data_IF_345538637817
#
_entry.id   IF_345538637817
#
_cell.length_a   1.000
_cell.length_b   1.000
_cell.length_c   1.000
_cell.angle_alpha   90.00
_cell.angle_beta   90.00
_cell.angle_gamma   90.00
#
_symmetry.space_group_name_H-M   'P 1'
#
loop_
_entity.id
_entity.type
_entity.pdbx_description
1 polymer ?
#
# COMPACT_ATOMS: atom_id res chain seq x y z
N UNK A 1 12.68 -13.28 -29.07
CA UNK A 1 11.54 -12.00 -28.19
C UNK A 1 12.34 -11.41 -27.18
N UNK A 2 12.25 -10.29 -27.03
CA UNK A 2 13.02 -9.95 -25.41
C UNK A 2 12.05 -10.27 -24.50
N UNK A 3 12.68 -10.64 -23.04
CA UNK A 3 11.81 -10.74 -21.93
C UNK A 3 11.47 -9.92 -21.49
N UNK A 4 10.34 -9.37 -20.38
CA UNK A 4 10.01 -7.90 -19.89
C UNK A 4 11.32 -7.55 -19.14
N UNK A 5 12.20 -8.41 -18.17
CA UNK A 5 13.42 -8.32 -17.80
C UNK A 5 14.64 -7.83 -18.23
N UNK A 6 15.17 -8.38 -19.35
CA UNK A 6 15.55 -8.06 -20.22
C UNK A 6 15.26 -6.52 -21.07
N UNK A 7 14.19 -5.79 -21.28
CA UNK A 7 13.73 -4.98 -21.29
C UNK A 7 14.23 -4.01 -20.71
N UNK A 8 13.28 -4.32 -19.83
CA UNK A 8 14.30 -3.31 -18.12
C UNK A 8 15.20 -3.04 -18.11
N UNK A 9 16.15 -4.41 -18.46
CA UNK A 9 17.88 -4.10 -17.95
C UNK A 9 18.50 -3.50 -19.21
N UNK A 10 17.75 -3.07 -20.22
CA UNK A 10 18.25 -2.70 -21.52
C UNK A 10 18.13 -1.10 -21.26
N UNK A 11 16.66 -0.69 -20.78
CA UNK A 11 16.87 0.56 -20.60
C UNK A 11 17.60 1.49 -19.32
N UNK A 12 17.68 0.60 -17.82
CA UNK A 12 18.84 0.84 -16.95
C UNK A 12 19.58 0.95 -17.15
N UNK A 13 20.66 0.35 -18.55
CA UNK A 13 22.04 0.72 -18.70
C UNK A 13 22.25 1.58 -19.64
N UNK A 14 20.99 1.96 -20.23
CA UNK A 14 20.85 3.50 -20.71
C UNK A 14 21.30 4.80 -20.04
N UNK A 15 21.88 5.55 -20.62
CA UNK A 15 22.31 6.84 -19.83
C UNK A 15 20.98 7.95 -19.60
N UNK A 16 21.03 8.10 -18.27
CA UNK A 16 19.98 8.83 -17.72
C UNK A 16 19.87 10.27 -17.85
N UNK A 17 18.80 10.58 -18.66
CA UNK A 17 18.84 12.44 -19.17
C UNK A 17 18.82 13.19 -17.71
N UNK A 18 18.73 12.64 -16.78
CA UNK A 18 18.41 13.38 -15.23
C UNK A 18 19.30 12.87 -14.47
N UNK A 19 20.08 13.42 -13.46
CA UNK A 19 20.62 13.17 -12.21
C UNK A 19 19.69 11.91 -11.22
N UNK A 20 18.35 12.68 -11.45
CA UNK A 20 17.44 12.20 -10.21
C UNK A 20 16.18 12.63 -10.77
N UNK A 21 14.93 12.09 -9.89
CA UNK A 21 13.42 12.57 -9.95
C UNK A 21 12.99 13.67 -9.74
N UNK A 22 14.14 14.02 -8.75
CA UNK A 22 13.99 15.94 -8.09
C UNK A 22 14.79 16.62 -8.92
N UNK A 23 15.43 16.52 -9.75
CA UNK A 23 16.01 17.11 -10.84
C UNK A 23 15.42 17.29 -11.83
N UNK A 24 14.69 16.02 -12.26
CA UNK A 24 13.55 16.14 -13.78
C UNK A 24 12.30 17.24 -13.29
N UNK A 25 11.68 17.20 -12.02
CA UNK A 25 10.89 17.80 -11.20
C UNK A 25 11.23 19.29 -10.83
N UNK A 26 12.67 19.76 -11.11
CA UNK A 26 12.94 21.26 -11.08
C UNK A 26 12.65 21.56 -12.65
N UNK A 27 13.45 20.83 -13.46
CA UNK A 27 13.32 21.19 -14.57
C UNK A 27 12.15 21.97 -15.25
N UNK A 28 11.42 20.83 -15.18
CA UNK A 28 9.67 20.84 -15.70
C UNK A 28 8.93 21.69 -14.68
N UNK A 29 9.48 22.32 -13.60
CA UNK A 29 9.10 23.42 -12.00
C UNK A 29 8.11 22.13 -11.63
N UNK A 30 7.92 21.48 -12.01
CA UNK A 30 6.23 20.73 -11.10
C UNK A 30 5.90 20.66 -9.97
N UNK A 31 6.92 21.43 -9.38
CA UNK A 31 6.94 22.19 -7.55
C UNK A 31 6.13 23.33 -7.80
N UNK A 32 5.91 23.93 -8.66
CA UNK A 32 5.63 25.83 -9.07
C UNK A 32 4.48 25.51 -10.06
N UNK A 33 4.58 24.39 -10.83
CA UNK A 33 3.51 24.53 -12.07
C UNK A 33 2.49 22.86 -11.71
N UNK A 34 3.07 22.09 -10.98
CA UNK A 34 2.20 21.19 -10.22
C UNK A 34 0.76 22.33 -9.78
N UNK A 35 -0.63 22.05 -10.75
CA UNK A 35 -1.13 22.82 -10.42
C UNK A 35 -1.89 22.24 -8.77
N UNK A 36 -1.79 23.13 -8.02
CA UNK A 36 -2.00 22.84 -6.67
C UNK A 36 -3.45 21.68 -6.48
N UNK A 37 -2.79 20.49 -6.37
CA UNK A 37 -3.43 19.62 -7.08
C UNK A 37 -4.87 19.52 -7.54
N UNK A 38 -4.98 19.81 -8.88
CA UNK A 38 -6.24 20.08 -8.84
C UNK A 38 -7.13 19.03 -9.39
N UNK A 39 -6.43 17.97 -9.02
CA UNK A 39 -7.40 16.74 -8.76
C UNK A 39 -8.86 16.38 -7.78
N UNK A 40 -8.13 17.85 -6.69
CA UNK A 40 -9.31 18.11 -5.58
C UNK A 40 -10.06 19.01 -5.92
N UNK A 41 -9.27 19.93 -7.16
CA UNK A 41 -9.94 20.67 -7.59
C UNK A 41 -11.47 20.67 -8.55
N UNK A 42 -10.82 19.68 -9.51
CA UNK A 42 -11.65 19.02 -10.44
C UNK A 42 -12.59 18.11 -9.61
N UNK A 43 -12.92 17.03 -8.74
CA UNK A 43 -13.17 16.62 -7.72
C UNK A 43 -14.11 17.23 -6.74
N UNK A 44 -13.21 18.42 -6.27
CA UNK A 44 -13.70 19.29 -5.51
C UNK A 44 -14.86 20.28 -6.37
N UNK A 45 -14.63 20.31 -7.44
CA UNK A 45 -16.16 21.30 -8.67
C UNK A 45 -16.76 20.83 -8.91
N UNK A 46 -15.97 19.22 -9.25
CA UNK A 46 -17.37 18.31 -9.59
C UNK A 46 -18.50 17.97 -8.30
N UNK A 47 -17.93 17.94 -7.67
CA UNK A 47 -18.38 18.13 -5.58
C UNK A 47 -18.96 19.70 -5.81
N UNK A 48 -18.69 20.35 -6.16
CA UNK A 48 -19.49 21.67 -5.88
C UNK A 48 -20.64 21.69 -6.30
N UNK A 49 -20.57 21.66 -8.17
CA UNK A 49 -21.64 21.44 -9.42
C UNK A 49 -22.61 20.55 -8.80
N UNK A 50 -22.24 19.30 -8.24
CA UNK A 50 -23.15 18.29 -8.27
C UNK A 50 -23.72 18.68 -6.71
N UNK A 51 -23.44 19.31 -6.15
CA UNK A 51 -24.17 20.46 -5.10
C UNK A 51 -25.27 21.07 -5.54
N UNK A 52 -24.70 21.88 -6.74
CA UNK A 52 -25.18 23.30 -6.84
C UNK A 52 -26.52 22.60 -7.47
N UNK A 53 -26.30 21.56 -8.43
CA UNK A 53 -27.40 21.04 -8.90
C UNK A 53 -28.20 20.47 -7.96
N UNK A 54 -28.05 19.65 -6.98
CA UNK A 54 -29.06 19.12 -5.77
C UNK A 54 -30.01 20.40 -5.51
N UNK A 55 -28.98 21.65 -5.45
CA UNK A 55 -29.84 22.64 -4.67
C UNK A 55 -30.86 23.11 -5.56
N UNK A 56 -30.64 23.00 -6.79
CA UNK A 56 -32.10 24.08 -7.58
C UNK A 56 -32.91 22.41 -8.03
N UNK A 57 -32.84 21.79 -6.89
CA UNK A 57 -33.81 20.49 -7.05
C UNK A 57 -34.99 20.88 -5.82
N UNK A 58 -36.16 21.19 -6.42
CA UNK A 58 -37.70 21.61 -5.58
C UNK A 58 -37.58 20.54 -4.56
N UNK A 59 -37.82 21.14 -3.12
CA UNK A 59 -38.14 20.55 -2.47
C UNK A 59 -39.83 20.30 -1.62
N UNK A 60 -40.30 18.87 -1.05
CA UNK A 60 -41.11 19.17 -0.43
C UNK A 60 -41.91 19.35 0.97
N UNK A 61 -42.67 19.90 1.27
CA UNK A 61 -42.94 19.73 2.90
C UNK A 61 -43.21 18.89 3.60
N UNK A 62 -42.63 18.47 4.87
CA UNK A 62 -43.19 17.13 5.39
C UNK A 62 -43.65 17.37 7.15
N UNK A 63 -44.41 16.90 7.81
CA UNK A 63 -44.65 17.12 9.07
C UNK A 63 -43.56 17.73 10.38
N UNK A 64 -43.52 18.53 10.77
CA UNK A 64 -42.68 19.31 11.39
C UNK A 64 -42.06 18.56 12.46
N UNK A 65 -42.71 17.22 13.03
CA UNK A 65 -42.07 16.24 13.85
C UNK A 65 -41.13 15.54 13.39
N UNK A 66 -41.27 15.19 12.32
CA UNK A 66 -40.71 14.00 11.25
C UNK A 66 -39.38 14.69 10.80
N UNK A 67 -39.21 16.10 10.69
CA UNK A 67 -38.30 16.93 9.96
C UNK A 67 -37.23 16.92 11.55
N UNK A 68 -38.01 17.92 12.77
CA UNK A 68 -37.11 17.77 13.54
C UNK A 68 -36.19 16.64 14.52
N UNK A 69 -37.27 15.15 14.19
CA UNK A 69 -36.45 14.25 14.93
C UNK A 69 -35.11 13.88 13.53
N UNK A 70 -35.36 14.20 12.18
CA UNK A 70 -34.83 13.83 11.62
C UNK A 70 -33.52 15.02 11.87
N UNK A 71 -33.50 16.34 12.27
CA UNK A 71 -32.25 17.36 12.63
C UNK A 71 -31.74 16.63 14.21
N UNK A 72 -32.56 16.51 14.94
CA UNK A 72 -31.72 15.89 16.26
C UNK A 72 -30.85 14.69 15.86
N UNK A 73 -31.13 13.76 15.02
CA UNK A 73 -30.24 13.03 14.78
C UNK A 73 -29.07 12.88 13.96
N UNK A 74 -29.32 14.30 13.09
CA UNK A 74 -28.30 14.69 12.06
C UNK A 74 -27.25 15.60 13.26
N UNK A 75 -28.00 16.71 13.56
CA UNK A 75 -26.58 17.12 14.87
C UNK A 75 -26.69 16.87 15.95
N UNK A 76 -26.72 15.85 16.38
CA UNK A 76 -26.25 15.32 18.03
C UNK A 76 -25.53 16.30 19.31
N UNK A 77 -25.52 16.07 20.11
CA UNK A 77 -24.37 17.25 21.27
C UNK A 77 -23.51 16.10 21.12
N UNK A 78 -23.03 15.00 21.29
CA UNK A 78 -22.00 13.52 21.09
C UNK A 78 -21.66 13.43 19.52
N UNK A 79 -21.84 12.19 19.48
CA UNK A 79 -21.79 11.27 17.73
C UNK A 79 -22.96 11.24 17.28
N UNK A 80 -22.66 10.93 15.88
CA UNK A 80 -23.45 10.40 15.37
C UNK A 80 -23.68 9.13 15.15
N UNK A 81 -25.34 9.04 15.71
CA UNK A 81 -25.46 7.07 15.44
C UNK A 81 -26.06 7.24 14.05
N UNK A 82 -25.15 6.57 13.47
CA UNK A 82 -25.90 6.13 12.04
C UNK A 82 -26.76 5.30 11.62
N UNK A 83 -27.99 4.34 12.93
CA UNK A 83 -28.80 3.56 12.06
C UNK A 83 -30.04 4.57 12.96
N UNK A 84 -29.98 5.36 14.15
CA UNK A 84 -30.93 6.57 14.28
C UNK A 84 -31.08 7.27 13.36
N UNK A 85 -29.95 7.98 12.85
CA UNK A 85 -30.19 8.70 11.57
C UNK A 85 -30.98 8.03 10.31
N UNK A 86 -30.68 6.72 9.85
CA UNK A 86 -30.57 6.70 8.87
C UNK A 86 -32.37 6.15 9.20
N UNK A 87 -32.73 5.68 10.17
CA UNK A 87 -34.01 5.59 10.74
C UNK A 87 -35.33 6.50 10.25
N UNK A 88 -34.76 7.75 11.31
CA UNK A 88 -35.22 9.17 10.99
C UNK A 88 -35.49 9.51 9.35
N UNK A 89 -34.17 9.43 8.68
CA UNK A 89 -34.32 9.91 7.51
C UNK A 89 -35.71 8.92 6.57
N UNK A 90 -35.68 7.47 6.85
CA UNK A 90 -36.62 6.72 6.72
C UNK A 90 -37.79 7.04 6.70
N UNK A 91 -38.11 7.17 7.81
CA UNK A 91 -39.10 7.80 8.52
C UNK A 91 -40.20 9.20 7.86
N UNK A 92 -39.12 10.22 6.88
CA UNK A 92 -39.89 10.95 5.87
C UNK A 92 -40.77 9.99 4.80
N UNK A 93 -41.52 11.06 3.96
CA UNK A 93 -42.39 10.44 3.38
C UNK A 93 -41.44 10.45 1.74
N UNK A 94 -42.05 9.25 1.27
CA UNK A 94 -40.97 8.95 -0.08
C UNK A 94 -41.72 10.13 -0.93
N UNK A 95 -41.06 10.23 -1.87
CA UNK A 95 -39.24 9.99 -2.19
C UNK A 95 -38.61 11.07 -1.06
N UNK A 96 -38.19 10.37 0.16
CA UNK A 96 -37.24 10.76 1.26
C UNK A 96 -36.47 12.67 0.89
N UNK A 97 -35.52 12.38 -0.17
CA UNK A 97 -34.59 13.16 -0.69
C UNK A 97 -35.35 14.45 -0.79
N UNK A 98 -36.67 14.56 -1.27
CA UNK A 98 -37.29 15.76 -1.69
C UNK A 98 -38.22 15.99 -0.41
N UNK A 99 -37.94 15.79 0.72
CA UNK A 99 -38.47 16.51 1.64
C UNK A 99 -37.14 16.94 2.57
N UNK A 100 -35.82 16.76 2.47
CA UNK A 100 -35.04 17.32 3.16
C UNK A 100 -34.49 18.24 2.51
N UNK A 101 -34.21 19.64 3.83
CA UNK A 101 -33.89 20.95 2.75
C UNK A 101 -32.18 20.67 2.61
N UNK A 102 -31.53 21.24 1.44
CA UNK A 102 -30.38 21.08 0.81
C UNK A 102 -29.49 20.65 1.68
N UNK A 103 -29.10 22.16 2.49
CA UNK A 103 -28.15 21.66 3.34
C UNK A 103 -28.28 20.64 4.17
N UNK A 104 -28.83 20.53 5.01
CA UNK A 104 -28.93 19.52 5.54
C UNK A 104 -29.07 17.63 4.82
N UNK A 105 -29.39 17.69 3.44
CA UNK A 105 -29.13 16.43 2.79
C UNK A 105 -27.69 16.42 2.15
N UNK A 106 -27.02 17.46 2.61
CA UNK A 106 -25.51 17.41 1.58
C UNK A 106 -24.91 16.69 3.41
N UNK A 107 -25.17 17.67 4.36
CA UNK A 107 -24.47 17.08 5.89
C UNK A 107 -25.08 16.08 5.88
N UNK A 108 -26.01 15.07 5.76
CA UNK A 108 -26.53 13.73 5.83
C UNK A 108 -25.67 12.74 5.06
N UNK A 109 -25.51 13.10 3.85
CA UNK A 109 -24.14 12.48 2.95
C UNK A 109 -22.72 12.57 3.28
N UNK A 110 -22.85 13.81 3.72
CA UNK A 110 -21.27 13.34 4.14
C UNK A 110 -21.54 12.57 6.05
N UNK A 111 -22.33 12.12 6.42
CA UNK A 111 -22.29 11.59 7.57
C UNK A 111 -22.06 10.00 6.91
N UNK A 112 -22.49 9.77 6.18
CA UNK A 112 -22.34 8.52 5.21
C UNK A 112 -21.50 8.20 4.77
N UNK A 113 -20.97 9.23 3.73
CA UNK A 113 -20.16 8.65 2.91
C UNK A 113 -18.65 8.82 3.39
N UNK A 114 -18.34 9.57 4.58
CA UNK A 114 -16.93 9.27 5.38
C UNK A 114 -16.93 8.65 6.44
N UNK A 115 -18.14 7.76 6.57
CA UNK A 115 -17.83 6.96 7.59
C UNK A 115 -17.38 5.48 7.75
N UNK A 116 -16.17 5.98 8.34
CA UNK A 116 -15.13 5.24 9.13
C UNK A 116 -14.93 4.22 10.08
N UNK A 117 -14.39 3.10 10.00
CA UNK A 117 -14.32 2.82 11.76
C UNK A 117 -14.79 1.31 11.27
N UNK A 118 -15.51 0.82 13.04
CA UNK A 118 -15.76 -0.74 13.16
C UNK A 118 -17.28 -1.00 12.60
N UNK A 119 -17.88 0.10 12.46
CA UNK A 119 -19.66 0.36 11.78
C UNK A 119 -19.61 0.20 10.27
N UNK A 120 -18.71 0.59 9.63
CA UNK A 120 -18.43 0.44 8.05
C UNK A 120 -19.18 -0.18 6.90
N UNK A 121 -19.66 -1.90 7.26
CA UNK A 121 -20.47 -2.38 6.40
C UNK A 121 -21.75 -2.45 6.77
N UNK A 122 -22.20 -2.36 7.72
CA UNK A 122 -24.00 -1.61 8.25
C UNK A 122 -24.13 -0.61 7.76
N UNK A 123 -23.29 0.90 7.55
CA UNK A 123 -23.23 2.25 7.37
C UNK A 123 -23.16 2.46 5.63
N UNK A 124 -22.81 1.39 4.91
CA UNK A 124 -22.61 0.56 3.62
C UNK A 124 -23.96 0.37 2.99
N UNK A 125 -24.62 0.02 3.71
CA UNK A 125 -26.35 -0.59 3.10
C UNK A 125 -27.32 0.60 3.29
N UNK A 126 -27.25 1.63 4.64
CA UNK A 126 -27.39 2.70 4.58
C UNK A 126 -27.58 3.65 3.36
N UNK A 127 -26.26 3.63 2.94
CA UNK A 127 -25.61 4.64 1.92
C UNK A 127 -26.47 4.03 0.73
N UNK A 128 -26.72 2.74 0.52
CA UNK A 128 -26.84 2.15 -0.99
C UNK A 128 -28.11 2.63 -0.71
N UNK A 129 -28.95 2.92 -0.10
CA UNK A 129 -30.42 2.84 0.20
C UNK A 129 -30.66 4.21 -0.16
N UNK A 130 -29.88 5.69 0.30
CA UNK A 130 -29.92 6.68 0.20
C UNK A 130 -29.30 7.50 -0.98
N UNK A 131 -28.62 6.67 -1.86
CA UNK A 131 -27.48 6.75 -3.04
C UNK A 131 -28.97 6.31 -3.72
N UNK A 132 -29.83 5.11 -3.98
CA UNK A 132 -30.57 4.85 -4.78
C UNK A 132 -31.92 5.59 -4.59
N UNK A 133 -32.39 6.35 -3.60
CA UNK A 133 -33.45 7.46 -3.26
C UNK A 133 -33.19 8.61 -3.62
N UNK A 134 -31.53 9.27 -4.09
CA UNK A 134 -31.09 10.34 -4.47
C UNK A 134 -31.39 10.44 -6.35
N UNK A 135 -30.54 9.14 -6.82
CA UNK A 135 -31.17 8.68 -7.89
C UNK A 135 -32.75 8.95 -8.66
N UNK A 136 -33.17 8.46 -7.65
CA UNK A 136 -34.81 8.08 -8.15
C UNK A 136 -34.94 9.74 -8.14
N UNK A 137 -34.85 10.32 -7.44
CA UNK A 137 -35.36 11.96 -7.72
C UNK A 137 -34.82 12.72 -8.69
N UNK A 138 -33.54 11.93 -9.43
CA UNK A 138 -32.57 13.13 -10.47
C UNK A 138 -31.77 13.34 -9.68
N UNK A 139 -31.37 13.37 -8.43
CA UNK A 139 -30.16 13.91 -7.59
C UNK A 139 -28.90 13.33 -8.06
N UNK A 140 -28.12 13.83 -9.24
CA UNK A 140 -26.50 12.67 -9.14
C UNK A 140 -25.62 12.95 -8.06
N UNK A 141 -24.85 12.05 -8.37
CA UNK A 141 -23.97 11.75 -7.68
C UNK A 141 -22.35 12.54 -7.98
N UNK A 142 -21.35 12.84 -7.08
CA UNK A 142 -20.26 13.25 -7.31
C UNK A 142 -19.42 12.35 -7.15
N UNK A 143 -18.51 12.39 -8.14
CA UNK A 143 -16.93 11.72 -7.99
C UNK A 143 -16.23 10.93 -6.61
N UNK A 144 -16.14 12.11 -6.13
CA UNK A 144 -16.18 11.25 -4.15
C UNK A 144 -17.49 10.83 -3.81
N UNK A 145 -18.59 10.88 -3.76
CA UNK A 145 -19.41 10.24 -3.47
C UNK A 145 -19.74 8.81 -3.60
N UNK A 146 -19.57 8.51 -4.99
CA UNK A 146 -19.06 7.27 -5.78
C UNK A 146 -17.78 6.74 -5.56
N UNK A 147 -16.48 7.34 -5.42
CA UNK A 147 -15.70 6.05 -5.28
C UNK A 147 -15.52 6.10 -3.42
N UNK A 148 -16.30 6.53 -2.73
CA UNK A 148 -16.24 6.38 -1.36
C UNK A 148 -17.13 5.21 -1.16
N UNK A 149 -18.40 5.51 -1.90
CA UNK A 149 -19.48 4.59 -2.06
C UNK A 149 -18.79 3.14 -2.40
N UNK A 150 -18.04 2.67 -3.21
CA UNK A 150 -16.82 2.11 -3.71
C UNK A 150 -16.23 1.36 -2.73
N UNK A 151 -15.81 2.46 -2.21
CA UNK A 151 -14.41 1.77 -1.59
C UNK A 151 -15.55 1.58 -0.01
N UNK A 152 -16.49 1.66 0.21
CA UNK A 152 -17.25 1.42 1.85
C UNK A 152 -17.85 -0.09 1.31
N UNK A 153 -18.12 0.12 -0.15
CA UNK A 153 -19.07 -1.35 -0.12
C UNK A 153 -18.28 -2.81 -0.28
N UNK A 154 -16.61 -2.07 -1.06
CA UNK A 154 -15.50 -3.65 -1.02
C UNK A 154 -14.65 -3.26 0.18
N UNK A 155 -14.91 -2.94 1.35
CA UNK A 155 -13.91 -2.58 2.48
C UNK A 155 -13.63 -3.86 3.08
N UNK A 156 -14.22 -4.82 3.46
CA UNK A 156 -14.13 -6.12 3.72
C UNK A 156 -13.40 -6.86 2.77
N UNK A 157 -13.26 -6.66 1.83
CA UNK A 157 -12.89 -7.82 0.65
C UNK A 157 -14.09 -8.88 -0.07
N UNK A 158 -15.38 -9.13 1.13
CA UNK A 158 -16.14 -10.25 0.96
C UNK A 158 -17.20 -9.40 0.09
N UNK A 159 -17.51 -8.90 -0.27
CA UNK A 159 -18.53 -8.54 -1.30
C UNK A 159 -18.03 -9.39 -2.52
N UNK A 160 -19.51 -10.04 -2.77
CA UNK A 160 -20.23 -10.48 -3.52
C UNK A 160 -20.48 -10.05 -4.43
N UNK A 161 -19.31 -10.59 -5.93
CA UNK A 161 -19.13 -10.13 -7.33
C UNK A 161 -20.27 -10.02 -8.01
N UNK A 162 -21.19 -10.78 -7.53
CA UNK A 162 -22.45 -10.45 -8.65
C UNK A 162 -23.47 -9.52 -8.28
N UNK A 163 -23.16 -9.09 -7.04
CA UNK A 163 -23.84 -7.83 -6.89
C UNK A 163 -23.14 -6.48 -7.47
N UNK A 164 -21.80 -6.50 -7.09
CA UNK A 164 -20.82 -5.65 -7.86
C UNK A 164 -21.13 -5.58 -9.28
N UNK A 165 -21.55 -6.94 -10.11
CA UNK A 165 -20.96 -7.01 -11.58
C UNK A 165 -22.94 -6.24 -11.89
N UNK A 166 -23.93 -7.08 -10.95
CA UNK A 166 -25.31 -6.43 -11.22
C UNK A 166 -25.32 -4.66 -11.09
N UNK A 167 -24.54 -4.11 -10.39
CA UNK A 167 -25.02 -2.39 -9.78
C UNK A 167 -24.06 -2.20 -10.65
N UNK A 168 -22.80 -2.44 -11.34
CA UNK A 168 -21.76 -2.00 -12.15
C UNK A 168 -22.36 -0.57 -12.98
N UNK A 169 -23.29 -1.02 -13.65
CA UNK A 169 -23.60 0.70 -14.82
C UNK A 169 -24.99 1.17 -13.86
N UNK A 170 -25.72 0.63 -13.16
CA UNK A 170 -26.23 1.37 -12.08
C UNK A 170 -25.71 2.25 -11.42
N UNK A 171 -24.26 2.50 -10.57
CA UNK A 171 -23.91 3.03 -10.39
C UNK A 171 -22.29 4.14 -10.88
N UNK A 172 -22.70 3.96 -12.24
CA UNK A 172 -22.41 5.03 -13.33
C UNK A 172 -23.45 5.83 -13.44
N UNK A 173 -24.48 5.19 -13.48
CA UNK A 173 -25.57 6.10 -13.98
C UNK A 173 -25.90 7.16 -13.24
N UNK A 174 -25.13 6.58 -11.81
CA UNK A 174 -25.96 7.13 -10.43
C UNK A 174 -25.29 8.67 -10.76
N UNK A 175 -24.35 9.09 -11.17
CA UNK A 175 -23.23 10.55 -10.89
C UNK A 175 -22.01 10.44 -12.02
N UNK A 176 -21.30 11.22 -11.84
CA UNK A 176 -19.99 11.18 -12.50
C UNK A 176 -19.09 10.76 -11.70
N UNK A 177 -18.10 9.77 -12.79
CA UNK A 177 -17.06 9.10 -12.35
C UNK A 177 -15.71 9.00 -13.22
N UNK A 178 -14.96 8.80 -12.72
CA UNK A 178 -13.30 8.54 -13.59
C UNK A 178 -12.20 7.97 -13.68
N UNK A 179 -11.35 7.80 -13.99
CA UNK A 179 -10.26 6.46 -14.24
C UNK A 179 -10.09 6.20 -12.77
N UNK A 180 -10.03 6.60 -11.62
CA UNK A 180 -10.50 6.11 -10.43
C UNK A 180 -10.96 5.20 -9.73
N UNK A 181 -12.61 5.57 -10.49
CA UNK A 181 -13.78 5.05 -10.34
C UNK A 181 -13.41 3.15 -11.11
N UNK A 182 -12.92 2.93 -12.49
CA UNK A 182 -13.04 2.02 -13.11
C UNK A 182 -11.89 1.30 -12.52
N UNK A 183 -10.67 2.16 -12.06
CA UNK A 183 -9.63 1.30 -11.50
C UNK A 183 -9.67 0.33 -10.17
N UNK A 184 -10.82 1.00 -9.61
CA UNK A 184 -11.61 0.52 -8.47
C UNK A 184 -12.38 -0.84 -9.06
N UNK A 185 -12.80 -0.64 -9.41
CA UNK A 185 -13.95 -1.96 -10.08
C UNK A 185 -13.29 -2.96 -10.80
N UNK A 186 -12.17 -1.92 -11.39
CA UNK A 186 -10.78 -3.17 -11.98
C UNK A 186 -9.93 -3.99 -11.20
N UNK A 187 -9.94 -3.54 -10.34
CA UNK A 187 -9.35 -4.23 -8.95
C UNK A 187 -10.00 -5.42 -8.18
N UNK A 188 -11.63 -4.84 -7.89
CA UNK A 188 -12.99 -6.03 -7.48
C UNK A 188 -12.41 -6.98 -8.95
N UNK A 189 -12.54 -6.97 -10.29
CA UNK A 189 -12.58 -7.64 -11.20
C UNK A 189 -11.00 -8.60 -10.93
N UNK A 190 -9.57 -8.28 -10.32
CA UNK A 190 -8.68 -8.42 -10.33
C UNK A 190 -8.80 -9.46 -8.99
N UNK A 191 -9.01 -8.85 -7.70
CA UNK A 191 -9.13 -9.67 -6.65
C UNK A 191 -10.11 -11.21 -6.69
N UNK A 192 -10.92 -11.18 -7.81
CA UNK A 192 -12.07 -12.28 -7.81
C UNK A 192 -11.73 -12.80 -8.79
N UNK A 193 -10.67 -12.39 -9.80
CA UNK A 193 -9.73 -13.22 -10.73
C UNK A 193 -10.94 -13.37 -11.88
N UNK A 194 -12.05 -12.32 -12.09
CA UNK A 194 -13.47 -12.39 -13.09
C UNK A 194 -12.78 -11.54 -14.32
N UNK A 195 -12.27 -12.76 -15.67
CA UNK A 195 -11.44 -12.17 -16.64
C UNK A 195 -12.69 -11.45 -17.38
N UNK A 196 -13.91 -11.69 -17.55
CA UNK A 196 -14.78 -11.55 -18.01
C UNK A 196 -15.63 -10.09 -18.08
N UNK A 197 -15.51 -9.57 -16.11
CA UNK A 197 -15.52 -8.02 -15.37
C UNK A 197 -14.40 -7.07 -16.00
N UNK A 198 -13.51 -8.11 -15.91
CA UNK A 198 -12.05 -7.01 -16.36
C UNK A 198 -12.21 -6.69 -17.85
N UNK A 199 -12.51 -7.66 -18.62
CA UNK A 199 -12.51 -7.16 -19.92
C UNK A 199 -13.82 -6.19 -20.49
N UNK A 200 -14.69 -6.88 -19.59
CA UNK A 200 -15.89 -5.39 -19.35
C UNK A 200 -15.23 -4.04 -19.04
N UNK A 201 -14.98 -3.69 -18.04
CA UNK A 201 -14.17 -2.91 -17.56
C UNK A 201 -13.58 -1.89 -18.66
N UNK A 202 -12.69 -3.01 -18.65
CA UNK A 202 -11.63 -2.60 -19.95
C UNK A 202 -12.24 -1.57 -21.30
N UNK A 203 -12.92 -2.34 -21.72
CA UNK A 203 -14.05 -1.85 -22.79
C UNK A 203 -14.26 -0.88 -22.73
N UNK A 204 -15.61 -0.79 -21.48
CA UNK A 204 -15.81 0.45 -20.71
C UNK A 204 -14.87 1.64 -20.93
N UNK A 205 -13.75 1.57 -20.11
CA UNK A 205 -12.99 2.76 -20.43
C UNK A 205 -12.31 3.36 -21.92
N UNK A 206 -11.81 2.47 -22.67
CA UNK A 206 -11.79 2.82 -24.01
C UNK A 206 -13.47 3.34 -24.77
N UNK A 207 -14.35 2.92 -24.24
CA UNK A 207 -15.52 3.62 -24.99
C UNK A 207 -15.85 4.98 -24.53
N UNK A 208 -15.65 5.31 -22.70
CA UNK A 208 -16.02 6.58 -22.73
C UNK A 208 -14.75 7.26 -22.81
N UNK A 209 -13.80 7.07 -23.54
CA UNK A 209 -12.62 7.34 -23.89
C UNK A 209 -11.84 8.51 -22.72
N UNK A 210 -11.87 7.55 -21.93
CA UNK A 210 -10.96 7.17 -20.61
C UNK A 210 -9.37 6.29 -21.41
N UNK A 211 -8.08 7.14 -21.00
CA UNK A 211 -6.75 6.30 -21.13
C UNK A 211 -6.59 5.67 -19.54
N UNK A 212 -5.69 4.60 -19.98
CA UNK A 212 -5.25 3.87 -18.98
C UNK A 212 -4.02 5.12 -17.79
N UNK A 213 -4.26 4.51 -16.68
CA UNK A 213 -3.29 5.59 -16.04
C UNK A 213 -2.02 4.82 -15.32
N UNK A 214 -0.86 5.12 -14.80
CA UNK A 214 -0.15 4.22 -14.33
C UNK A 214 -0.58 3.23 -13.30
N UNK A 215 -1.92 3.35 -12.82
CA UNK A 215 -1.93 2.36 -11.41
C UNK A 215 -3.28 1.38 -12.24
N UNK A 216 -3.67 1.91 -13.34
CA UNK A 216 -4.14 0.93 -14.45
C UNK A 216 -2.81 -0.15 -14.74
N UNK A 217 -2.00 0.31 -15.52
CA UNK A 217 -0.83 -0.57 -15.91
C UNK A 217 -0.38 -1.68 -15.21
N UNK A 218 -0.08 -1.29 -13.58
CA UNK A 218 0.25 -1.22 -12.53
C UNK A 218 -0.17 -2.43 -12.36
N UNK A 219 -1.46 -2.65 -11.90
CA UNK A 219 -2.48 -3.59 -11.67
C UNK A 219 -2.64 -4.81 -12.91
N UNK A 220 -2.75 -4.19 -13.98
CA UNK A 220 -2.97 -5.12 -15.45
C UNK A 220 -1.74 -6.22 -15.06
N UNK A 221 -0.36 -5.88 -14.88
CA UNK A 221 0.97 -6.32 -14.93
C UNK A 221 0.93 -6.97 -14.15
N UNK A 222 0.60 -6.99 -12.74
CA UNK A 222 0.29 -8.10 -11.63
C UNK A 222 -0.07 -8.93 -11.65
N UNK A 223 -1.55 -8.72 -12.10
CA UNK A 223 -2.42 -9.57 -12.34
C UNK A 223 -1.97 -10.85 -13.63
N UNK A 224 -1.42 -10.25 -14.65
CA UNK A 224 -1.40 -10.67 -15.77
C UNK A 224 0.32 -11.78 -14.94
N UNK A 225 0.89 -10.96 -14.32
CA UNK A 225 2.30 -12.05 -14.01
C UNK A 225 1.86 -12.69 -13.03
N UNK A 226 0.75 -12.74 -12.18
CA UNK A 226 0.11 -13.78 -11.36
C UNK A 226 -0.60 -15.25 -11.97
N UNK A 227 -0.97 -14.60 -12.88
CA UNK A 227 -1.65 -15.76 -13.92
C UNK A 227 -0.30 -16.49 -14.84
N UNK A 228 0.80 -16.23 -15.06
CA UNK A 228 2.00 -16.56 -15.38
C UNK A 228 2.12 -15.98 -16.64
N UNK A 229 0.98 -15.21 -17.31
CA UNK A 229 1.42 -14.77 -18.48
C UNK A 229 2.57 -13.48 -18.72
N UNK A 230 3.04 -13.93 -19.24
CA UNK A 230 4.73 -12.89 -18.87
C UNK A 230 4.53 -11.69 -20.06
N UNK A 231 3.92 -12.51 -21.55
CA UNK A 231 4.45 -12.07 -22.68
C UNK A 231 3.01 -10.86 -22.70
N UNK A 232 1.52 -11.10 -21.80
CA UNK A 232 1.04 -9.78 -21.34
C UNK A 232 1.47 -8.79 -20.66
N UNK A 233 2.43 -8.98 -19.39
CA UNK A 233 3.64 -8.10 -18.67
C UNK A 233 4.19 -7.55 -19.74
N UNK A 234 4.79 -8.38 -20.73
CA UNK A 234 5.73 -7.15 -21.48
C UNK A 234 5.14 -5.91 -22.43
N UNK A 235 3.99 -6.80 -22.90
CA UNK A 235 3.10 -5.86 -23.71
C UNK A 235 2.43 -4.67 -22.87
N UNK A 236 1.77 -5.10 -22.03
CA UNK A 236 1.13 -4.11 -20.95
C UNK A 236 2.57 -2.94 -20.68
N UNK A 237 3.76 -3.22 -20.59
CA UNK A 237 5.06 -2.78 -20.41
C UNK A 237 5.96 -2.02 -21.28
N UNK A 238 5.27 -2.46 -22.35
CA UNK A 238 5.57 -1.40 -23.65
C UNK A 238 4.39 -0.49 -24.21
N UNK A 239 3.59 -0.99 -23.56
CA UNK A 239 2.06 0.03 -23.71
C UNK A 239 2.18 1.49 -22.88
N UNK A 240 2.72 0.80 -21.74
CA UNK A 240 3.21 1.66 -20.56
C UNK A 240 4.06 3.17 -20.77
N UNK A 241 4.69 2.23 -21.52
CA UNK A 241 6.09 3.55 -22.26
C UNK A 241 5.96 4.15 -23.58
N UNK A 242 5.36 3.53 -24.39
CA UNK A 242 3.98 4.32 -25.80
C UNK A 242 3.31 5.25 -25.20
N UNK A 243 2.60 5.24 -24.29
CA UNK A 243 1.78 6.28 -24.09
C UNK A 243 2.69 7.21 -22.99
N UNK A 244 3.68 7.22 -22.85
CA UNK A 244 4.79 8.05 -22.38
C UNK A 244 4.53 8.38 -20.98
N UNK A 245 4.07 7.40 -20.13
CA UNK A 245 4.18 7.16 -18.85
C UNK A 245 5.79 6.63 -18.44
N UNK A 246 6.11 7.61 -17.36
CA UNK A 246 7.80 7.76 -17.07
C UNK A 246 7.77 6.26 -15.90
N UNK A 247 9.28 5.41 -16.65
CA UNK A 247 9.75 4.46 -15.67
C UNK A 247 10.02 4.84 -14.18
N UNK A 248 9.25 4.52 -13.29
CA UNK A 248 9.71 5.33 -11.97
C UNK A 248 10.14 3.69 -10.88
N UNK A 249 10.48 3.92 -9.52
CA UNK A 249 10.65 2.98 -8.38
C UNK A 249 9.25 2.14 -8.57
N UNK A 250 8.37 2.41 -8.80
CA UNK A 250 7.55 1.44 -8.41
C UNK A 250 6.88 0.61 -9.33
N UNK A 251 6.70 1.01 -10.83
CA UNK A 251 6.50 0.43 -11.92
C UNK A 251 7.55 -1.04 -12.07
N UNK A 252 9.33 -0.17 -11.58
CA UNK A 252 10.40 -0.93 -11.19
C UNK A 252 9.84 -2.31 -10.33
N UNK A 253 9.33 -1.79 -8.82
CA UNK A 253 9.17 -2.79 -8.24
C UNK A 253 7.82 -3.71 -8.32
N UNK A 254 7.79 -3.17 -9.04
CA UNK A 254 6.23 -4.15 -9.76
C UNK A 254 6.79 -5.42 -11.37
N UNK A 255 7.96 -4.74 -12.00
CA UNK A 255 8.50 -5.71 -12.84
C UNK A 255 9.56 -6.62 -11.70
N UNK A 256 9.71 -6.47 -10.37
CA UNK A 256 10.54 -7.12 -9.78
C UNK A 256 9.74 -8.26 -9.13
N UNK A 257 8.53 -7.52 -8.83
CA UNK A 257 7.38 -8.80 -8.31
C UNK A 257 7.26 -9.91 -9.30
N UNK A 258 6.53 -9.48 -10.20
CA UNK A 258 6.25 -9.95 -11.81
C UNK A 258 7.24 -11.50 -11.88
N UNK A 259 8.44 -10.91 -11.88
CA UNK A 259 9.50 -11.99 -12.10
C UNK A 259 9.71 -12.56 -11.03
N UNK A 260 9.97 -12.28 -9.74
CA UNK A 260 9.93 -13.63 -8.94
C UNK A 260 8.88 -14.40 -8.63
N UNK A 261 7.70 -14.13 -8.96
CA UNK A 261 6.15 -14.74 -9.10
C UNK A 261 6.55 -16.11 -9.59
N UNK A 262 7.17 -15.47 -10.79
CA UNK A 262 7.34 -16.52 -12.35
C UNK A 262 9.10 -16.71 -12.17
N UNK A 263 9.66 -16.83 -10.91
CA UNK A 263 10.97 -17.51 -10.49
C UNK A 263 12.15 -16.92 -11.58
N UNK A 264 12.15 -15.57 -12.09
CA UNK A 264 13.13 -14.89 -13.08
C UNK A 264 13.79 -14.00 -12.40
N UNK A 265 14.28 -15.17 -11.50
CA UNK A 265 15.32 -14.57 -9.86
C UNK A 265 16.29 -13.94 -10.83
N UNK A 266 17.26 -14.34 -11.86
CA UNK A 266 18.22 -13.64 -12.23
C UNK A 266 18.43 -12.58 -12.62
N UNK A 267 17.58 -12.03 -13.77
CA UNK A 267 16.77 -10.76 -14.34
C UNK A 267 16.39 -9.73 -12.62
N UNK A 268 15.69 -10.42 -11.94
CA UNK A 268 15.04 -9.65 -10.80
C UNK A 268 16.45 -9.05 -9.71
N UNK A 269 17.02 -10.09 -9.36
CA UNK A 269 18.21 -9.26 -9.05
C UNK A 269 19.32 -8.63 -9.81
N UNK A 270 19.50 -8.75 -11.07
CA UNK A 270 20.10 -7.74 -12.01
C UNK A 270 19.44 -6.40 -12.10
N UNK A 271 18.37 -6.53 -12.21
CA UNK A 271 17.62 -4.89 -12.10
C UNK A 271 17.83 -4.24 -10.99
N UNK A 272 18.30 -4.88 -9.89
CA UNK A 272 18.25 -4.57 -8.18
C UNK A 272 20.18 -4.21 -8.53
N UNK A 273 20.74 -5.03 -8.98
CA UNK A 273 21.87 -4.18 -8.80
C UNK A 273 22.34 -3.08 -9.43
N UNK A 274 21.56 -3.45 -11.08
CA UNK A 274 21.38 -1.96 -11.47
C UNK A 274 20.96 -0.71 -10.65
N UNK A 275 20.23 -1.00 -10.58
CA UNK A 275 19.20 0.13 -9.96
C UNK A 275 20.25 0.82 -8.45
N UNK A 276 20.77 0.08 -7.75
CA UNK A 276 21.38 0.24 -6.72
C UNK A 276 22.76 0.72 -7.02
N UNK A 277 22.48 2.09 -5.80
CA UNK A 277 24.00 2.96 -5.84
C UNK A 277 24.39 3.42 -4.54
N UNK A 278 25.95 2.49 -3.94
CA UNK A 278 26.32 3.63 -3.08
C UNK A 278 26.30 4.51 -2.35
N UNK A 279 26.11 5.02 -1.90
CA UNK A 279 26.50 6.63 -1.46
C UNK A 279 27.85 7.17 -1.53
N UNK A 280 28.15 7.75 -2.23
CA UNK A 280 29.39 8.14 -2.54
C UNK A 280 29.36 8.76 -0.68
N UNK A 281 30.70 8.72 -0.23
CA UNK A 281 31.02 9.71 1.11
C UNK A 281 31.32 10.51 1.02
N UNK A 282 30.83 11.43 0.38
CA UNK A 282 30.70 13.05 0.04
C UNK A 282 29.40 13.96 1.10
N UNK A 283 30.24 14.59 2.35
CA UNK A 283 29.15 15.18 3.08
C UNK A 283 27.99 16.13 3.01
N UNK A 284 27.07 16.10 2.09
CA UNK A 284 26.49 16.38 1.21
C UNK A 284 24.72 15.40 1.07
N UNK A 285 25.18 14.28 1.63
CA UNK A 285 24.32 13.21 1.61
C UNK A 285 23.36 13.49 2.64
N UNK A 286 22.98 14.39 3.39
CA UNK A 286 22.07 14.91 4.41
C UNK A 286 20.18 15.58 3.76
N UNK A 287 20.31 15.17 2.39
CA UNK A 287 18.95 15.95 1.62
C UNK A 287 18.35 15.09 0.53
N UNK A 288 18.83 13.71 0.37
CA UNK A 288 18.40 13.46 -1.25
C UNK A 288 17.40 12.16 -1.32
N UNK A 289 17.56 11.53 0.50
CA UNK A 289 16.70 10.03 -0.14
C UNK A 289 15.34 10.03 1.00
N UNK A 290 15.49 10.73 2.03
CA UNK A 290 14.05 11.44 3.08
C UNK A 290 13.04 11.71 2.18
N UNK A 291 13.09 11.67 1.03
CA UNK A 291 11.91 12.37 0.25
C UNK A 291 11.14 10.91 -0.53
N UNK A 292 11.40 9.58 -0.42
CA UNK A 292 10.97 8.49 -0.69
C UNK A 292 11.00 7.49 0.46
N UNK A 293 10.58 8.53 2.26
CA UNK A 293 10.31 7.64 3.15
C UNK A 293 8.93 7.21 2.63
N UNK A 294 8.98 6.12 3.99
CA UNK A 294 8.19 5.60 3.93
C UNK A 294 6.80 6.61 4.75
N UNK A 295 6.82 7.42 4.80
CA UNK A 295 5.63 8.45 4.86
C UNK A 295 4.51 8.68 4.21
N UNK A 296 3.30 8.50 4.65
CA UNK A 296 2.20 8.35 3.88
C UNK A 296 1.86 9.88 2.87
N UNK A 297 2.84 10.77 3.11
CA UNK A 297 2.45 12.15 2.64
C UNK A 297 3.22 12.43 1.51
N UNK A 298 4.41 11.99 1.51
CA UNK A 298 5.55 12.24 0.53
C UNK A 298 5.65 11.21 -0.66
N UNK A 299 5.06 9.69 -0.29
CA UNK A 299 4.68 9.26 -1.49
C UNK A 299 3.65 9.62 -1.91
N UNK A 300 2.27 10.57 -1.53
CA UNK A 300 1.35 10.98 -2.22
C UNK A 300 1.53 12.07 -2.89
N UNK A 301 2.55 13.04 -2.69
CA UNK A 301 3.16 13.77 -3.57
C UNK A 301 3.81 13.11 -4.19
N UNK A 302 4.52 12.28 -4.30
CA UNK A 302 5.33 11.81 -5.63
C UNK A 302 4.59 11.62 -6.68
N UNK A 303 3.89 10.54 -6.12
CA UNK A 303 2.36 9.67 -7.22
C UNK A 303 2.00 10.72 -7.82
N UNK A 304 1.75 12.17 -7.20
CA UNK A 304 0.99 13.12 -8.07
C UNK A 304 1.63 13.97 -9.29
N UNK A 305 3.07 13.89 -8.50
CA UNK A 305 4.37 14.79 -9.10
C UNK A 305 4.26 13.66 -10.93
N UNK A 306 4.42 12.50 -10.53
CA UNK A 306 4.50 11.26 -11.63
C UNK A 306 3.40 11.51 -12.32
N UNK A 307 2.08 11.34 -11.83
CA UNK A 307 1.09 11.73 -12.99
C UNK A 307 1.02 12.89 -13.71
N UNK A 308 1.31 13.86 -13.31
CA UNK A 308 1.03 14.96 -13.87
C UNK A 308 2.10 15.07 -14.88
N UNK A 309 3.41 14.63 -14.50
CA UNK A 309 4.59 14.33 -15.79
C UNK A 309 4.00 12.92 -16.69
N UNK A 310 3.49 12.26 -16.47
CA UNK A 310 2.66 11.44 -17.32
C UNK A 310 1.35 11.66 -18.39
N UNK A 311 1.25 12.54 -17.79
CA UNK A 311 0.33 13.10 -18.71
C UNK A 311 0.33 13.97 -19.94
N UNK A 312 1.93 14.69 -19.38
CA UNK A 312 3.05 15.35 -20.47
C UNK A 312 3.52 14.62 -21.53
N UNK A 313 3.66 13.38 -21.34
CA UNK A 313 3.61 12.27 -22.16
C UNK A 313 5.27 12.84 -22.23
N UNK A 314 6.14 13.01 -21.28
CA UNK A 314 7.71 13.13 -21.75
C UNK A 314 8.39 12.19 -21.73
N UNK A 315 8.34 11.38 -21.21
CA UNK A 315 8.71 9.58 -21.20
C UNK A 315 8.66 9.06 -23.17
N UNK A 316 10.32 8.77 -23.45
CA UNK A 316 10.20 8.38 -24.60
C UNK A 316 10.41 6.25 -24.31
N UNK A 317 9.69 5.74 -25.59
CA UNK A 317 10.41 4.16 -25.02
C UNK A 317 11.81 3.80 -25.01
N UNK A 318 12.42 4.75 -25.63
CA UNK A 318 13.77 4.13 -25.62
C UNK A 318 15.01 4.77 -25.05
N UNK A 319 14.21 5.94 -23.98
CA UNK A 319 15.30 6.46 -23.00
C UNK A 319 14.86 6.21 -21.45
N UNK A 320 15.92 6.72 -20.77
CA UNK A 320 16.00 6.68 -19.17
C UNK A 320 15.70 8.19 -18.90
N UNK A 321 14.69 8.85 -18.30
CA UNK A 321 14.89 10.08 -17.44
C UNK A 321 15.86 9.74 -16.34
N UNK A 322 15.51 8.81 -15.64
CA UNK A 322 16.60 8.89 -14.38
C UNK A 322 17.01 7.63 -13.78
N UNK A 323 17.81 7.43 -13.62
CA UNK A 323 18.05 6.16 -12.52
C UNK A 323 17.13 6.01 -11.16
N UNK A 324 15.92 5.06 -11.45
CA UNK A 324 15.29 4.78 -10.19
C UNK A 324 15.94 4.59 -8.82
N UNK A 325 15.74 4.97 -7.61
CA UNK A 325 16.19 4.44 -6.54
C UNK A 325 15.47 3.35 -5.70
N UNK A 326 16.33 2.26 -4.97
CA UNK A 326 15.26 1.21 -4.55
C UNK A 326 15.02 1.75 -3.13
N UNK A 327 13.98 0.90 -2.49
CA UNK A 327 13.02 1.18 -1.23
C UNK A 327 13.07 -0.27 -1.00
N UNK A 328 11.82 0.30 0.31
CA UNK A 328 11.74 -1.14 1.00
C UNK A 328 10.74 -1.57 0.26
N UNK A 329 10.44 -1.36 -0.58
CA UNK A 329 9.10 -2.49 -1.66
C UNK A 329 10.44 -3.12 -3.06
N UNK A 330 11.52 -2.93 -3.05
CA UNK A 330 11.64 -3.45 -3.95
C UNK A 330 12.92 -4.54 -2.84
N UNK A 331 12.97 -4.59 -1.75
CA UNK A 331 14.04 -5.61 -1.40
C UNK A 331 13.13 -5.89 -0.62
N UNK A 332 11.61 -6.09 -0.05
CA UNK A 332 10.92 -6.83 1.14
C UNK A 332 10.29 -8.23 -0.22
N UNK A 333 10.09 -8.04 -1.51
CA UNK A 333 9.83 -9.51 -2.31
C UNK A 333 10.93 -10.04 -2.65
N UNK A 334 12.28 -9.57 -2.41
CA UNK A 334 13.41 -10.89 -2.76
C UNK A 334 13.33 -11.11 -1.50
N UNK A 335 13.96 -10.64 -0.38
CA UNK A 335 13.47 -11.23 1.01
C UNK A 335 12.96 -12.36 1.01
N UNK A 336 11.44 -11.90 1.01
CA UNK A 336 10.42 -12.90 1.02
C UNK A 336 10.38 -14.38 -0.05
N UNK A 337 11.11 -14.07 -1.06
CA UNK A 337 11.70 -15.55 -2.11
C UNK A 337 12.84 -15.72 -1.19
N UNK A 338 13.85 -15.76 -1.20
CA UNK A 338 15.15 -16.07 -0.39
C UNK A 338 14.71 -16.52 0.86
N UNK A 339 13.38 -16.21 1.61
CA UNK A 339 12.74 -16.83 2.84
C UNK A 339 12.44 -18.14 2.58
N UNK A 340 11.75 -18.12 1.26
CA UNK A 340 11.11 -19.69 1.18
C UNK A 340 12.26 -21.02 1.13
N UNK A 341 10.82 -22.11 1.34
CA UNK A 341 11.72 -23.29 1.86
C UNK A 341 12.58 -23.85 0.41
N UNK A 342 11.96 -23.37 -1.17
CA UNK A 342 12.64 -23.72 -2.06
C UNK A 342 13.53 -22.90 -2.42
N UNK A 343 13.48 -21.66 -1.96
CA UNK A 343 14.77 -21.06 -2.63
C UNK A 343 15.61 -20.52 -1.69
N UNK A 344 15.84 -20.45 -0.93
CA UNK A 344 16.13 -20.36 0.64
C UNK A 344 17.65 -19.91 0.40
N UNK A 345 17.80 -18.18 0.24
CA UNK A 345 19.51 -18.10 0.18
C UNK A 345 19.77 -16.99 0.87
N UNK A 346 20.78 -17.39 2.27
CA UNK A 346 21.10 -16.55 3.08
C UNK A 346 21.65 -15.29 2.59
N UNK A 347 23.04 -15.77 2.08
CA UNK A 347 23.79 -14.94 1.38
C UNK A 347 23.00 -13.48 0.73
N UNK A 348 22.14 -14.09 -0.56
CA UNK A 348 21.08 -13.11 -0.55
C UNK A 348 20.34 -11.96 0.20
N UNK A 349 20.07 -13.24 0.73
CA UNK A 349 19.10 -11.99 2.10
C UNK A 349 19.94 -10.85 2.76
N UNK A 350 21.21 -11.31 3.41
CA UNK A 350 22.20 -10.19 3.66
C UNK A 350 22.72 -9.21 2.97
N UNK A 351 22.64 -9.74 1.53
CA UNK A 351 23.30 -8.66 0.66
C UNK A 351 22.17 -7.90 0.77
N UNK A 352 20.87 -7.94 0.48
CA UNK A 352 19.72 -6.92 0.24
C UNK A 352 19.82 -6.05 1.73
N UNK A 353 20.00 -7.26 2.89
CA UNK A 353 19.82 -6.35 4.38
C UNK A 353 21.02 -4.94 4.42
N UNK A 354 22.12 -5.43 3.88
CA UNK A 354 23.27 -4.29 3.92
C UNK A 354 22.92 -3.49 2.84
N UNK A 355 22.51 -3.84 1.47
CA UNK A 355 22.08 -2.48 0.79
C UNK A 355 20.81 -1.84 1.01
N UNK A 356 19.99 -2.26 1.93
CA UNK A 356 19.47 -1.31 2.76
C UNK A 356 19.70 -1.09 3.67
N UNK A 357 20.47 -1.24 4.51
CA UNK A 357 21.53 -0.42 5.56
C UNK A 357 22.20 0.76 4.94
N UNK A 358 22.98 0.58 3.81
CA UNK A 358 23.52 1.85 3.35
C UNK A 358 22.69 2.77 2.50
N UNK A 359 21.52 2.75 2.23
CA UNK A 359 20.58 3.32 1.98
C UNK A 359 19.83 3.96 2.75
N UNK A 360 20.34 3.93 3.88
CA UNK A 360 19.66 4.32 5.20
C UNK A 360 17.90 3.70 5.05
N UNK A 361 17.44 2.71 4.45
CA UNK A 361 15.72 2.41 4.65
C UNK A 361 15.55 1.17 5.63
N UNK A 362 14.69 2.25 6.79
CA UNK A 362 14.81 1.48 7.56
C UNK A 362 13.77 -0.17 7.29
N UNK A 363 14.45 -1.08 8.47
CA UNK A 363 13.56 -2.33 8.07
C UNK A 363 13.07 -2.53 9.22
N UNK A 364 11.50 -2.96 8.58
CA UNK A 364 10.82 -3.36 9.73
C UNK A 364 11.00 -4.44 10.06
N UNK A 365 10.36 -4.89 11.83
CA UNK A 365 10.62 -5.74 12.53
C UNK A 365 9.92 -7.13 11.67
N UNK A 366 8.68 -6.98 10.90
CA UNK A 366 8.45 -7.90 9.96
C UNK A 366 9.14 -8.52 9.07
N UNK A 367 10.46 -7.93 8.67
CA UNK A 367 11.03 -9.08 7.94
C UNK A 367 11.94 -9.47 8.93
N UNK A 368 12.56 -9.13 9.81
CA UNK A 368 13.37 -10.15 10.80
C UNK A 368 12.64 -11.64 11.36
N UNK A 369 11.48 -11.03 11.70
CA UNK A 369 10.59 -12.15 12.04
C UNK A 369 10.39 -13.07 11.05
N UNK A 370 9.90 -12.66 9.72
CA UNK A 370 10.17 -14.00 8.41
C UNK A 370 11.09 -14.83 8.39
N UNK A 371 12.45 -13.87 8.45
CA UNK A 371 13.93 -14.43 8.51
C UNK A 371 14.39 -15.29 9.27
N UNK A 372 13.69 -15.29 11.00
CA UNK A 372 14.02 -16.24 12.09
C UNK A 372 12.94 -16.83 11.56
N UNK A 373 11.44 -16.96 11.31
CA UNK A 373 10.95 -18.09 10.95
C UNK A 373 10.89 -19.20 9.90
N UNK A 374 11.59 -18.64 9.12
CA UNK A 374 12.57 -19.34 7.54
C UNK A 374 13.70 -19.93 8.39
N UNK A 375 14.47 -19.60 8.62
CA UNK A 375 16.14 -20.52 9.40
C UNK A 375 15.61 -21.64 10.65
N UNK A 376 13.99 -21.18 11.00
CA UNK A 376 13.62 -22.01 12.45
C UNK A 376 13.33 -23.33 11.24
N UNK A 377 12.76 -22.93 10.25
CA UNK A 377 12.34 -24.20 9.12
C UNK A 377 13.42 -24.59 8.29
N UNK A 378 14.84 -24.27 8.16
CA UNK A 378 16.00 -24.85 7.58
C UNK A 378 16.70 -25.91 8.60
N UNK A 379 17.62 -26.89 7.92
CA UNK A 379 18.72 -27.51 9.04
C UNK A 379 19.98 -26.79 8.84
N UNK A 380 20.05 -26.04 9.32
CA UNK A 380 21.00 -24.77 10.06
C UNK A 380 21.94 -25.63 10.69
N UNK A 381 23.04 -25.81 10.07
CA UNK A 381 24.15 -26.55 11.13
C UNK A 381 25.33 -25.49 11.37
N UNK A 382 25.31 -23.90 10.46
CA UNK A 382 26.12 -22.69 11.18
C UNK A 382 26.23 -21.99 11.84
N UNK A 383 26.70 -21.74 12.91
CA UNK A 383 26.21 -20.87 14.18
C UNK A 383 27.01 -18.91 13.20
N UNK A 384 27.30 -19.04 12.54
CA UNK A 384 27.71 -18.29 12.04
C UNK A 384 26.78 -17.31 11.56
N UNK A 385 25.66 -17.44 11.04
CA UNK A 385 24.17 -17.17 10.10
C UNK A 385 23.49 -16.23 11.12
N UNK A 386 23.27 -17.32 11.99
CA UNK A 386 22.10 -16.32 13.21
C UNK A 386 22.80 -15.86 13.55
N UNK A 387 24.17 -15.27 14.08
CA UNK A 387 25.16 -14.64 14.91
C UNK A 387 24.97 -13.11 13.60
N UNK A 388 25.37 -13.42 12.78
CA UNK A 388 25.70 -12.31 11.69
C UNK A 388 24.42 -11.87 11.55
N UNK A 389 22.77 -12.44 11.47
CA UNK A 389 21.59 -11.51 11.37
C UNK A 389 21.62 -10.76 12.97
N UNK A 390 21.85 -11.63 14.15
CA UNK A 390 21.63 -10.92 15.44
C UNK A 390 22.78 -9.63 15.67
N UNK A 391 24.08 -9.22 15.00
CA UNK A 391 24.96 -8.50 14.92
C UNK A 391 24.55 -7.28 14.58
N UNK A 392 23.73 -7.73 12.95
CA UNK A 392 23.28 -6.78 11.94
C UNK A 392 22.38 -6.37 13.14
N UNK A 393 21.16 -6.65 13.66
CA UNK A 393 19.93 -5.98 14.11
C UNK A 393 20.56 -5.17 15.39
N UNK A 394 21.78 -5.57 16.11
CA UNK A 394 22.52 -5.10 17.44
C UNK A 394 23.02 -3.29 16.87
N UNK A 395 23.31 -3.79 15.48
CA UNK A 395 24.33 -2.55 15.13
C UNK A 395 23.15 -1.51 14.40
N UNK A 396 21.69 -1.45 13.95
CA UNK A 396 21.10 -0.69 13.77
C UNK A 396 20.19 0.06 14.18
N UNK A 397 20.49 1.29 13.91
CA UNK A 397 19.86 2.26 14.93
C UNK A 397 18.61 2.76 15.58
N UNK A 398 18.09 1.81 14.51
CA UNK A 398 16.59 2.39 14.46
C UNK A 398 15.57 1.37 14.77
N UNK A 399 16.20 -0.16 14.62
CA UNK A 399 15.62 -1.55 15.26
C UNK A 399 14.88 -1.23 16.79
N UNK A 400 13.75 -1.49 16.83
CA UNK A 400 13.20 -2.08 18.73
C UNK A 400 12.86 -3.51 18.51
N UNK A 401 13.20 -4.01 19.52
CA UNK A 401 12.60 -5.43 19.63
C UNK A 401 11.30 -5.30 20.42
N UNK A 402 10.39 -6.01 19.57
CA UNK A 402 9.03 -6.30 20.43
C UNK A 402 9.62 -8.01 20.49
N UNK A 403 7.57 -8.36 21.36
CA UNK A 403 7.35 -9.63 21.83
C UNK A 403 7.20 -10.38 20.40
N UNK A 404 6.80 -10.48 18.97
CA UNK A 404 6.79 -11.31 18.20
C UNK A 404 8.60 -11.49 17.21
N UNK A 405 8.81 -10.92 17.54
CA UNK A 405 10.92 -10.58 16.65
C UNK A 405 11.49 -11.19 18.16
N UNK A 406 11.43 -11.22 19.00
CA UNK A 406 12.11 -12.22 20.23
C UNK A 406 11.73 -13.52 20.41
N UNK A 407 9.97 -13.67 20.51
CA UNK A 407 9.84 -14.62 20.13
C UNK A 407 10.42 -15.78 19.20
N UNK A 408 10.70 -15.04 18.00
CA UNK A 408 10.74 -15.45 16.61
C UNK A 408 12.27 -15.67 16.78
N UNK A 409 13.13 -14.91 17.42
CA UNK A 409 14.71 -15.32 18.02
C UNK A 409 15.10 -16.81 18.50
N UNK A 410 14.07 -16.61 19.79
CA UNK A 410 14.32 -17.92 21.04
C UNK A 410 13.84 -19.19 19.69
N UNK A 411 12.44 -19.27 19.38
CA UNK A 411 12.24 -20.19 18.85
C UNK A 411 13.24 -20.64 17.64
N UNK A 412 13.76 -19.96 16.97
CA UNK A 412 14.95 -20.29 16.47
C UNK A 412 16.02 -20.92 16.41
N UNK A 413 16.81 -20.85 17.87
CA UNK A 413 17.72 -21.29 18.80
C UNK A 413 17.21 -22.63 19.56
N UNK A 414 15.66 -22.22 20.08
CA UNK A 414 15.51 -23.46 20.75
C UNK A 414 15.58 -24.91 19.44
N UNK A 415 15.15 -24.87 18.23
CA UNK A 415 15.00 -25.58 17.35
C UNK A 415 15.93 -26.58 16.36
N UNK A 416 17.69 -25.59 16.46
CA UNK A 416 18.42 -26.31 16.77
C UNK A 416 19.40 -26.75 17.59
N UNK A 417 19.59 -28.05 17.18
CA UNK A 417 20.20 -28.96 18.54
C UNK A 417 21.51 -28.37 18.70
N UNK A 418 22.53 -27.95 17.66
CA UNK A 418 23.44 -27.35 18.26
C UNK A 418 23.22 -25.93 19.41
N UNK A 419 22.35 -25.46 19.36
CA UNK A 419 22.13 -24.51 20.13
C UNK A 419 21.45 -24.37 21.11
N UNK A 420 20.54 -25.64 21.47
CA UNK A 420 19.69 -26.01 22.81
C UNK A 420 20.31 -26.25 23.77
N UNK A 421 20.81 -25.29 24.84
CA UNK A 421 21.49 -25.24 26.03
C UNK A 421 21.14 -24.51 27.22
N UNK A 422 22.00 -24.80 28.08
CA UNK A 422 21.38 -24.28 29.31
C UNK A 422 21.18 -22.42 29.65
N UNK A 423 21.93 -22.27 28.37
CA UNK A 423 21.39 -20.92 28.59
C UNK A 423 20.53 -20.50 27.49
N UNK A 424 19.91 -20.43 26.57
CA UNK A 424 18.77 -20.77 25.74
C UNK A 424 17.62 -20.89 26.50
N UNK A 425 17.69 -21.87 27.04
CA UNK A 425 16.42 -22.68 28.45
C UNK A 425 16.53 -21.70 29.29
N UNK A 426 17.74 -20.99 29.65
CA UNK A 426 17.63 -19.82 31.07
C UNK A 426 16.15 -18.79 30.22
N UNK A 427 16.87 -18.36 29.22
CA UNK A 427 16.27 -17.04 28.67
C UNK A 427 15.28 -17.21 28.12
N UNK A 428 14.61 -17.88 27.66
CA UNK A 428 13.05 -18.49 27.21
C UNK A 428 12.44 -18.56 28.57
N UNK A 429 12.44 -19.24 29.75
CA UNK A 429 12.05 -19.07 31.16
C UNK A 429 11.83 -17.71 31.79
N UNK A 430 13.00 -16.74 31.91
CA UNK A 430 13.07 -15.68 31.89
C UNK A 430 11.69 -15.11 31.45
N UNK A 431 11.96 -15.22 29.50
CA UNK A 431 11.46 -14.17 28.72
C UNK A 431 9.46 -14.93 29.14
N UNK A 432 9.49 -16.21 29.19
CA UNK A 432 7.74 -16.65 29.73
C UNK A 432 7.37 -16.00 30.92
N UNK A 433 7.93 -15.80 32.15
CA UNK A 433 8.12 -14.99 33.18
C UNK A 433 7.39 -13.43 33.02
N UNK A 434 8.53 -12.98 32.66
CA UNK A 434 8.25 -11.13 31.86
C UNK A 434 6.77 -11.19 31.58
N UNK A 435 6.85 -12.34 30.22
CA UNK A 435 5.53 -12.32 29.83
C UNK A 435 4.34 -12.27 30.39
N UNK A 436 4.35 -13.03 31.26
CA UNK A 436 3.18 -13.20 32.53
C UNK A 436 3.08 -12.25 33.39
N UNK A 437 4.29 -11.56 34.09
CA UNK A 437 4.62 -10.55 34.83
C UNK A 437 4.08 -9.08 34.16
N UNK A 438 4.04 -9.04 32.48
CA UNK A 438 3.31 -7.93 31.65
C UNK A 438 1.89 -7.61 32.01
N UNK A 439 1.22 -8.51 32.27
CA UNK A 439 -0.36 -8.48 32.06
C UNK A 439 -0.97 -7.63 33.25
N UNK A 440 -1.29 -6.66 32.51
CA UNK A 440 -2.44 -5.58 32.76
C UNK A 440 -0.76 -4.29 33.46
N UNK A 441 -0.19 -4.43 32.44
CA UNK A 441 1.25 -3.27 32.47
C UNK A 441 0.61 -1.97 31.27
N UNK A 442 0.81 -0.76 31.70
CA UNK A 442 0.90 0.04 30.40
C UNK A 442 1.59 0.11 29.16
N UNK A 443 1.09 0.06 28.14
CA UNK A 443 1.71 -0.54 26.75
C UNK A 443 3.27 0.27 26.67
N UNK A 444 3.77 1.43 27.10
CA UNK A 444 4.95 2.08 27.21
C UNK A 444 5.99 1.63 27.75
N UNK A 445 5.52 1.35 28.98
CA UNK A 445 6.45 0.33 30.13
C UNK A 445 6.48 -1.19 29.92
N UNK A 446 5.82 -1.56 29.14
CA UNK A 446 5.78 -3.19 28.38
C UNK A 446 6.80 -3.32 27.22
N UNK A 447 6.70 -1.65 26.42
CA UNK A 447 7.74 -2.11 25.57
C UNK A 447 9.09 -1.34 25.63
N UNK A 448 9.14 -1.10 26.63
CA UNK A 448 10.44 -0.91 27.53
C UNK A 448 11.16 -1.65 28.19
N UNK A 449 10.59 -2.38 28.71
CA UNK A 449 10.57 -4.21 29.59
C UNK A 449 11.30 -5.20 28.51
N UNK A 450 10.47 -4.66 27.68
CA UNK A 450 10.56 -6.06 25.93
C UNK A 450 12.03 -5.47 25.91
N UNK A 451 12.18 -4.67 25.15
CA UNK A 451 13.80 -3.67 24.61
C UNK A 451 14.50 -3.89 25.72
N UNK A 452 14.13 -4.29 26.54
CA UNK A 452 15.76 -4.18 27.76
C UNK A 452 16.28 -5.72 27.94
N UNK A 453 14.70 -6.28 28.19
CA UNK A 453 15.51 -7.59 28.26
C UNK A 453 16.11 -8.24 26.78
N UNK A 454 14.88 -7.68 25.86
CA UNK A 454 15.58 -8.34 24.58
C UNK A 454 17.21 -7.91 24.04
N UNK A 455 17.80 -6.78 24.23
CA UNK A 455 18.83 -6.11 24.06
C UNK A 455 20.27 -6.89 25.08
N UNK A 456 19.31 -7.31 25.81
CA UNK A 456 20.62 -8.14 27.04
C UNK A 456 20.69 -9.50 26.88
N UNK A 457 19.77 -10.30 26.13
CA UNK A 457 19.52 -11.50 25.88
C UNK A 457 20.29 -11.52 24.78
N UNK A 458 19.91 -10.83 23.60
CA UNK A 458 20.81 -11.22 22.40
C UNK A 458 22.23 -11.23 22.93
N UNK A 459 22.93 -9.92 23.76
CA UNK A 459 24.36 -9.78 23.91
C UNK A 459 24.68 -11.07 24.89
N UNK A 460 23.76 -11.96 25.39
CA UNK A 460 24.48 -12.84 26.24
C UNK A 460 24.68 -13.82 25.01
N UNK A 461 23.49 -14.21 23.68
CA UNK A 461 23.87 -15.33 23.14
C UNK A 461 25.19 -15.27 21.91
N UNK A 462 25.49 -13.42 21.62
CA UNK A 462 26.51 -13.38 21.01
C UNK A 462 27.59 -13.65 21.77
N UNK A 463 27.50 -13.35 22.97
CA UNK A 463 29.25 -13.66 23.89
C UNK A 463 29.34 -15.27 23.89
N UNK A 464 27.96 -15.96 24.38
CA UNK A 464 28.48 -17.09 24.30
C UNK A 464 28.40 -18.14 23.51
N UNK A 465 28.19 -17.79 22.14
CA UNK A 465 28.75 -18.06 20.95
C UNK A 465 29.78 -17.78 20.17
N UNK A 466 31.02 -16.78 21.01
CA UNK A 466 32.15 -16.39 20.10
C UNK A 466 32.63 -17.41 19.83
N UNK A 467 34.13 -17.37 18.95
CA UNK A 467 34.75 -18.58 18.95
C UNK A 467 35.78 -18.27 19.90
N UNK A 468 36.40 -19.34 20.51
CA UNK A 468 37.03 -19.47 21.64
C UNK A 468 38.52 -18.72 21.03
N UNK A 469 38.74 -19.12 19.55
CA UNK A 469 40.10 -19.00 19.33
C UNK A 469 40.81 -17.54 18.77
N UNK A 470 40.21 -16.32 19.75
CA UNK A 470 40.80 -14.83 19.58
C UNK A 470 41.58 -14.82 20.82
N UNK A 471 41.85 -16.26 22.43
CA UNK A 471 42.59 -15.90 22.60
C UNK A 471 43.50 -16.83 22.86
N UNK A 472 44.45 -16.99 21.91
CA UNK A 472 45.52 -17.45 21.05
C UNK A 472 46.59 -16.82 20.97
N UNK A 473 46.25 -15.90 19.91
CA UNK A 473 47.17 -14.68 19.45
C UNK A 473 47.52 -13.14 20.21
N UNK A 474 47.85 -13.36 21.52
CA UNK A 474 48.60 -11.95 21.71
C UNK A 474 49.92 -12.38 22.26
#
# INVERSE_FOLDING_TARGET
>A
MTSLGLRVIDLLQKPATYESFQHLCQRFKTRIYLPKFNKAQEVGENQTNIRNQRLSVPRKSCLKTTYVNLLRNLYPLEHVNHEKLYNAYSSLPSPQPLHVQPQHLEQLMDQFVNSGGNFRGRNARFLTDIISDLANCGMKLSIREINNYLYLMNYNQDTDLTIVKGSYHSILDMGEFNMSTFNTFLKIGIDKQDEGFMSQILDDIVSNNFKFDRFTYDMLMRYAGSCGDYERCLVFFEMFLDEGHILDISMINTVITVLLENNQIQEATEIVDLIFKKPEINNTFNILESNFSNSTHERRINAQELTFLDFHKIQTPNELLFKPVPTLSTFQPLIKYFTTAEHFNLSKIFKCLEEMNDLKIAIPQSIYINIFNSLKEQDIKDLQYLKFILNFMMNETNLKFNSPLFDSIIDTFLKHSGYQNKLINGIENQWLTLKQNMRGTPYSRRSEEIEEFSTESINKLLMFYEPRDQQILS
#
